data_IF_903499493850
#
_entry.id   IF_903499493850
#
_cell.length_a   1.000
_cell.length_b   1.000
_cell.length_c   1.000
_cell.angle_alpha   90.00
_cell.angle_beta   90.00
_cell.angle_gamma   90.00
#
_symmetry.space_group_name_H-M   'P 1'
#
loop_
_entity.id
_entity.type
_entity.pdbx_description
1 polymer ?
#
# COMPACT_ATOMS: atom_id res chain seq x y z
N UNK A 1 -34.72 -5.17 -43.46
CA UNK A 1 -34.97 -4.01 -43.27
C UNK A 1 -34.42 -3.40 -41.95
N UNK A 2 -33.05 -2.87 -42.41
CA UNK A 2 -32.41 -2.36 -41.11
C UNK A 2 -32.80 -0.87 -40.94
N UNK A 3 -33.34 -1.38 -39.30
CA UNK A 3 -33.53 -0.09 -38.65
C UNK A 3 -32.30 0.51 -38.51
N UNK A 4 -32.97 2.10 -39.02
CA UNK A 4 -31.89 3.25 -38.98
C UNK A 4 -31.78 3.26 -37.41
N UNK A 5 -30.66 3.21 -36.51
CA UNK A 5 -30.65 3.90 -35.00
C UNK A 5 -30.59 5.69 -35.43
N UNK A 6 -31.63 5.78 -34.69
CA UNK A 6 -31.87 7.53 -34.96
C UNK A 6 -30.93 8.15 -33.39
N UNK A 7 -29.56 8.14 -34.01
CA UNK A 7 -28.65 8.94 -32.48
C UNK A 7 -29.29 9.81 -31.73
N UNK A 8 -30.06 10.62 -32.18
CA UNK A 8 -30.60 12.03 -32.19
C UNK A 8 -31.94 11.52 -31.00
N UNK A 9 -32.47 10.81 -31.73
CA UNK A 9 -34.17 10.61 -30.58
C UNK A 9 -33.71 9.63 -29.29
N UNK A 10 -32.54 8.36 -29.14
CA UNK A 10 -32.08 8.27 -28.53
C UNK A 10 -31.17 9.43 -27.04
N UNK A 11 -30.83 10.06 -27.73
CA UNK A 11 -29.64 10.88 -26.89
C UNK A 11 -30.62 11.88 -26.20
N UNK A 12 -32.12 11.97 -27.09
CA UNK A 12 -33.34 13.15 -26.18
C UNK A 12 -33.84 12.19 -25.23
N UNK A 13 -33.72 10.89 -25.76
CA UNK A 13 -34.91 9.96 -24.57
C UNK A 13 -33.77 9.92 -23.01
N UNK A 14 -32.50 9.66 -23.57
CA UNK A 14 -31.68 9.61 -22.19
C UNK A 14 -31.85 10.74 -21.44
N UNK A 15 -32.12 12.12 -22.42
CA UNK A 15 -31.52 13.28 -21.42
C UNK A 15 -33.18 13.37 -20.53
N UNK A 16 -34.13 13.15 -21.51
CA UNK A 16 -35.58 13.16 -21.04
C UNK A 16 -35.37 12.52 -19.59
N UNK A 17 -34.89 10.86 -19.35
CA UNK A 17 -35.17 9.68 -18.80
C UNK A 17 -33.79 10.70 -17.60
N UNK A 18 -33.32 10.86 -17.53
CA UNK A 18 -32.32 11.37 -16.59
C UNK A 18 -32.86 12.52 -15.70
N UNK A 19 -33.80 13.54 -16.46
CA UNK A 19 -34.31 14.74 -15.86
C UNK A 19 -35.71 14.21 -15.08
N UNK A 20 -36.40 13.43 -15.56
CA UNK A 20 -37.75 12.71 -15.05
C UNK A 20 -37.22 12.11 -13.48
N UNK A 21 -35.51 11.08 -13.88
CA UNK A 21 -35.56 10.06 -12.25
C UNK A 21 -34.74 10.80 -11.12
N UNK A 22 -34.81 12.57 -12.03
CA UNK A 22 -34.15 13.28 -10.37
C UNK A 22 -32.51 13.18 -10.19
N UNK A 23 -31.99 12.39 -11.25
CA UNK A 23 -30.31 11.52 -11.22
C UNK A 23 -29.73 12.56 -11.11
N UNK A 24 -29.19 13.61 -9.74
CA UNK A 24 -27.92 14.37 -10.28
C UNK A 24 -26.95 13.32 -10.76
N UNK A 25 -26.47 13.60 -11.59
CA UNK A 25 -24.90 13.15 -11.72
C UNK A 25 -23.98 13.64 -11.39
N UNK A 26 -24.70 14.40 -9.80
CA UNK A 26 -23.33 14.39 -9.17
C UNK A 26 -22.65 13.41 -8.71
N UNK A 27 -21.99 12.58 -9.20
CA UNK A 27 -20.90 11.80 -8.80
C UNK A 27 -20.08 12.68 -7.77
N UNK A 28 -19.97 12.44 -6.89
CA UNK A 28 -18.98 13.22 -5.89
C UNK A 28 -17.74 12.96 -6.58
N UNK A 29 -16.99 13.86 -7.03
CA UNK A 29 -15.52 14.08 -7.59
C UNK A 29 -14.49 13.59 -6.65
N UNK A 30 -14.03 12.76 -6.98
CA UNK A 30 -12.99 11.81 -6.39
C UNK A 30 -11.98 12.55 -5.86
N UNK A 31 -11.82 13.97 -5.77
CA UNK A 31 -11.46 15.04 -5.86
C UNK A 31 -10.68 14.51 -4.56
N UNK A 32 -10.72 14.19 -3.70
CA UNK A 32 -10.17 13.89 -2.44
C UNK A 32 -9.42 12.56 -2.25
N UNK A 33 -8.99 11.89 -3.35
CA UNK A 33 -8.14 10.88 -3.05
C UNK A 33 -7.13 11.59 -3.76
N UNK A 34 -5.97 11.90 -2.76
CA UNK A 34 -4.57 11.86 -3.08
C UNK A 34 -4.38 10.85 -3.71
N UNK A 35 -4.20 11.47 -5.24
CA UNK A 35 -2.90 10.44 -6.11
C UNK A 35 -1.71 11.17 -5.68
N UNK A 36 -1.39 10.30 -4.09
CA UNK A 36 0.16 10.38 -4.12
C UNK A 36 0.75 9.94 -5.13
N UNK A 37 1.74 10.94 -5.65
CA UNK A 37 2.48 10.22 -6.80
C UNK A 37 3.03 9.41 -6.43
N UNK A 38 3.38 8.43 -7.17
CA UNK A 38 4.07 7.38 -7.18
C UNK A 38 5.41 7.57 -7.36
N UNK A 39 5.78 7.45 -6.21
CA UNK A 39 7.48 8.24 -5.84
C UNK A 39 8.18 7.45 -7.11
N UNK A 40 8.57 8.88 -7.24
CA UNK A 40 9.79 8.47 -9.39
C UNK A 40 10.55 7.35 -8.29
N UNK A 41 11.01 6.34 -9.37
CA UNK A 41 11.69 5.48 -8.83
C UNK A 41 13.08 5.73 -8.69
N UNK A 42 13.41 6.70 -7.61
CA UNK A 42 15.15 6.85 -7.61
C UNK A 42 16.00 5.91 -8.28
N UNK A 43 16.89 6.15 -8.46
CA UNK A 43 18.18 5.02 -9.09
C UNK A 43 18.29 4.30 -7.25
N UNK A 44 18.63 3.47 -7.38
CA UNK A 44 18.80 2.46 -6.97
C UNK A 44 20.35 2.86 -6.04
N UNK A 45 20.02 3.37 -4.26
CA UNK A 45 20.53 3.85 -3.14
C UNK A 45 20.72 2.69 -2.28
N UNK A 46 22.06 2.30 -1.94
CA UNK A 46 22.33 1.05 -0.96
C UNK A 46 21.85 1.80 0.68
N UNK A 47 22.77 3.03 0.71
CA UNK A 47 22.44 3.30 2.70
C UNK A 47 20.86 3.92 2.21
N UNK A 48 20.08 3.92 1.72
CA UNK A 48 18.91 4.16 1.35
C UNK A 48 17.48 3.11 2.03
N UNK A 49 17.99 1.95 0.39
CA UNK A 49 17.97 0.49 0.94
C UNK A 49 17.86 -0.10 2.24
N UNK A 50 19.40 0.24 2.92
CA UNK A 50 19.75 -0.26 4.61
C UNK A 50 18.85 0.63 5.18
N UNK A 51 18.88 1.62 5.19
CA UNK A 51 17.84 2.54 6.41
C UNK A 51 16.34 1.73 5.89
N UNK A 52 15.62 1.52 4.75
CA UNK A 52 14.15 0.82 4.25
C UNK A 52 14.18 -0.07 5.20
N UNK A 53 15.57 -1.26 5.30
CA UNK A 53 15.20 -2.55 5.72
C UNK A 53 15.24 -2.18 7.18
N UNK A 54 15.77 -1.38 8.16
CA UNK A 54 15.99 -1.30 9.59
C UNK A 54 14.23 -0.72 9.84
N UNK A 55 14.11 0.30 8.96
CA UNK A 55 12.58 0.70 9.21
C UNK A 55 11.46 -0.27 9.17
N UNK A 56 11.75 -1.11 8.14
CA UNK A 56 10.43 -2.69 7.62
C UNK A 56 10.45 -3.34 9.33
N UNK A 57 12.36 -3.87 9.88
CA UNK A 57 12.74 -4.54 11.06
C UNK A 57 11.49 -3.73 12.29
N UNK A 58 11.70 -2.52 12.57
CA UNK A 58 11.48 -1.94 13.85
C UNK A 58 9.94 -1.92 13.82
N UNK A 59 8.99 -1.72 12.40
CA UNK A 59 7.49 -1.38 12.06
C UNK A 59 7.04 -2.21 11.40
N UNK A 60 7.23 -3.61 10.85
CA UNK A 60 6.43 -4.64 10.27
C UNK A 60 4.99 -4.87 11.34
N UNK A 61 5.12 -4.92 12.71
CA UNK A 61 4.17 -5.62 13.20
C UNK A 61 3.73 -4.39 14.08
N UNK A 62 2.14 -4.14 13.50
CA UNK A 62 1.37 -3.36 13.74
C UNK A 62 0.84 -3.53 15.59
N UNK A 63 0.59 -2.56 16.35
CA UNK A 63 0.01 -2.64 17.61
C UNK A 63 -1.61 -2.53 17.72
N UNK A 64 -2.06 -3.96 17.94
CA UNK A 64 -3.88 -3.75 17.91
C UNK A 64 -4.52 -2.35 18.26
N UNK A 65 -3.77 -2.64 19.74
CA UNK A 65 -4.46 -1.11 20.27
C UNK A 65 -3.73 -0.03 21.36
N UNK A 66 -3.48 1.12 20.75
CA UNK A 66 -2.93 2.07 21.77
C UNK A 66 -3.33 2.70 23.34
N UNK A 67 -2.51 2.57 24.24
CA UNK A 67 -3.27 3.86 25.42
C UNK A 67 -4.28 4.09 25.57
N UNK A 68 -5.35 3.83 26.02
CA UNK A 68 -6.29 4.89 26.54
C UNK A 68 -5.64 5.65 27.15
N UNK A 69 -6.18 6.86 26.62
CA UNK A 69 -6.24 8.50 26.68
C UNK A 69 -6.93 9.33 27.24
N UNK A 70 -7.19 10.13 27.95
CA UNK A 70 -7.75 11.39 28.40
C UNK A 70 -8.58 10.92 29.96
N UNK A 71 -9.51 12.52 29.79
CA UNK A 71 -10.40 12.10 31.30
C UNK A 71 -11.44 11.19 32.05
N UNK A 72 -11.57 10.74 32.92
CA UNK A 72 -12.32 9.24 33.31
C UNK A 72 -13.40 8.85 32.43
N UNK A 73 -14.38 9.71 31.84
CA UNK A 73 -15.55 10.06 31.14
C UNK A 73 -15.24 9.42 29.69
N UNK A 74 -14.17 10.03 29.03
CA UNK A 74 -13.75 9.56 28.03
C UNK A 74 -12.91 8.19 27.84
N UNK A 75 -12.03 8.28 28.49
CA UNK A 75 -11.64 6.90 29.06
C UNK A 75 -13.20 5.89 29.34
N UNK A 76 -14.04 5.86 29.92
CA UNK A 76 -15.06 4.71 29.57
C UNK A 76 -16.05 4.79 28.32
N UNK A 77 -15.96 5.47 27.86
CA UNK A 77 -16.51 5.63 26.75
C UNK A 77 -16.05 4.83 25.86
N UNK A 78 -14.30 5.34 25.59
CA UNK A 78 -13.60 4.65 24.41
C UNK A 78 -13.26 3.04 24.95
N UNK A 79 -13.49 2.73 25.60
CA UNK A 79 -13.27 1.56 26.68
C UNK A 79 -14.23 0.52 26.10
N UNK A 80 -15.83 1.14 26.08
CA UNK A 80 -16.79 0.25 25.53
C UNK A 80 -16.98 0.42 23.96
N UNK A 81 -16.52 1.38 23.43
CA UNK A 81 -16.60 1.37 21.78
C UNK A 81 -15.63 0.98 21.62
N UNK A 82 -14.00 0.92 21.90
CA UNK A 82 -13.09 -0.48 21.78
C UNK A 82 -13.41 -1.78 22.07
N UNK A 83 -14.35 -2.57 22.76
CA UNK A 83 -14.87 -3.49 23.28
C UNK A 83 -16.28 -3.94 22.12
N UNK A 84 -16.85 -3.26 21.34
CA UNK A 84 -18.22 -3.08 20.21
C UNK A 84 -17.11 -3.25 19.20
N UNK A 85 -16.01 -3.03 19.01
CA UNK A 85 -15.00 -3.12 17.59
C UNK A 85 -14.46 -3.91 17.66
N UNK A 86 -13.70 -4.60 18.86
CA UNK A 86 -12.79 -5.77 18.96
C UNK A 86 -13.24 -6.99 17.76
N UNK A 87 -14.18 -7.26 17.52
CA UNK A 87 -14.24 -8.39 16.67
C UNK A 87 -13.86 -8.28 15.18
N UNK A 88 -14.05 -6.77 14.60
CA UNK A 88 -13.64 -6.42 13.37
C UNK A 88 -12.48 -6.13 13.39
N UNK A 89 -11.67 -5.37 14.41
CA UNK A 89 -10.09 -4.55 14.28
C UNK A 89 -9.38 -5.65 14.68
N UNK A 90 -9.78 -7.06 15.75
CA UNK A 90 -8.45 -8.07 15.94
C UNK A 90 -8.31 -8.59 14.59
N UNK A 91 -8.92 -9.26 13.77
CA UNK A 91 -8.69 -10.21 12.57
C UNK A 91 -8.29 -9.08 11.42
N UNK A 92 -8.64 -8.22 11.87
CA UNK A 92 -7.78 -7.00 10.21
C UNK A 92 -6.47 -7.13 10.89
N UNK A 93 -6.02 -6.57 12.29
CA UNK A 93 -4.80 -6.75 12.31
C UNK A 93 -3.73 -7.81 12.39
N UNK A 94 -4.66 -8.68 12.79
CA UNK A 94 -3.89 -10.13 12.71
C UNK A 94 -3.93 -10.64 11.08
N UNK A 95 -4.35 -10.51 10.32
CA UNK A 95 -4.14 -10.84 8.72
C UNK A 95 -3.29 -9.28 8.31
N UNK A 96 -2.75 -8.23 8.68
CA UNK A 96 -2.09 -7.14 8.17
C UNK A 96 -0.94 -7.73 8.64
N UNK A 97 -0.69 -7.89 9.87
CA UNK A 97 0.31 -8.28 10.89
C UNK A 97 0.78 -9.89 10.16
N UNK A 98 0.45 -10.80 9.70
CA UNK A 98 0.79 -12.07 8.60
C UNK A 98 1.24 -11.16 7.58
N UNK A 99 0.51 -10.70 6.99
CA UNK A 99 1.25 -10.08 5.37
C UNK A 99 2.43 -8.84 5.47
N UNK A 100 2.46 -8.40 6.59
CA UNK A 100 4.07 -7.40 7.00
C UNK A 100 5.24 -8.03 7.02
N UNK A 101 4.47 -9.36 8.42
CA UNK A 101 5.83 -10.02 8.28
C UNK A 101 6.22 -11.03 6.99
N UNK A 102 5.64 -11.37 6.01
CA UNK A 102 6.08 -12.40 4.72
C UNK A 102 6.76 -10.68 4.02
N UNK A 103 6.21 -9.64 3.89
CA UNK A 103 6.52 -8.82 3.26
C UNK A 103 8.28 -8.70 4.05
N UNK A 104 8.35 -8.07 5.03
CA UNK A 104 9.76 -7.87 5.95
C UNK A 104 10.26 -9.14 5.56
N UNK A 105 10.27 -10.69 5.76
CA UNK A 105 10.89 -11.70 5.73
C UNK A 105 11.00 -11.43 4.07
N UNK A 106 10.42 -10.87 3.25
CA UNK A 106 10.93 -10.95 1.83
C UNK A 106 12.51 -9.99 1.60
N UNK A 107 12.13 -8.74 1.98
CA UNK A 107 13.16 -7.60 1.89
C UNK A 107 14.18 -8.33 3.12
N UNK A 108 14.02 -9.19 3.73
CA UNK A 108 15.51 -9.04 4.40
C UNK A 108 16.10 -10.50 3.37
N UNK A 109 15.40 -11.08 2.83
CA UNK A 109 16.15 -12.32 2.07
C UNK A 109 16.57 -11.42 0.72
N UNK A 110 16.28 -10.50 0.41
CA UNK A 110 16.74 -9.20 -0.33
C UNK A 110 18.20 -8.75 -0.40
N UNK A 111 17.84 -8.15 0.77
CA UNK A 111 19.37 -8.11 1.79
C UNK A 111 20.43 -9.17 1.77
N UNK A 112 19.95 -10.54 1.96
CA UNK A 112 21.03 -11.17 1.81
C UNK A 112 21.35 -11.60 0.73
N UNK A 113 20.63 -11.45 -0.44
CA UNK A 113 20.88 -12.17 -1.77
C UNK A 113 21.54 -10.79 -2.32
N UNK A 114 21.26 -9.70 -1.66
CA UNK A 114 22.56 -8.46 -2.43
C UNK A 114 23.78 -8.93 -1.88
N UNK A 115 23.87 -9.34 -0.79
CA UNK A 115 25.25 -9.03 0.01
C UNK A 115 25.71 -10.41 -0.36
N UNK A 116 25.17 -11.52 -0.74
CA UNK A 116 25.86 -12.42 -1.58
C UNK A 116 26.52 -12.35 -2.61
N UNK A 117 25.60 -11.32 -3.78
CA UNK A 117 26.15 -11.16 -4.98
C UNK A 117 27.27 -10.05 -4.87
N UNK A 118 27.35 -9.45 -4.24
CA UNK A 118 28.68 -8.15 -3.74
C UNK A 118 29.86 -9.33 -3.20
N UNK A 119 29.87 -9.97 -2.19
CA UNK A 119 30.59 -10.82 -2.57
C UNK A 119 30.58 -11.78 -3.49
N UNK A 120 30.66 -12.24 -4.23
CA UNK A 120 31.20 -13.27 -5.73
C UNK A 120 31.48 -12.37 -6.51
N UNK A 121 30.94 -11.24 -6.58
CA UNK A 121 31.36 -10.31 -7.82
C UNK A 121 32.80 -10.04 -7.11
N UNK A 122 33.19 -9.21 -5.86
CA UNK A 122 34.72 -9.35 -5.37
C UNK A 122 35.34 -10.32 -5.73
N UNK A 123 34.98 -11.53 -5.35
CA UNK A 123 35.32 -12.60 -5.49
C UNK A 123 36.36 -12.31 -6.93
N UNK A 124 35.26 -12.51 -8.06
CA UNK A 124 35.60 -12.68 -9.53
C UNK A 124 36.70 -11.71 -9.92
N UNK A 125 36.65 -10.39 -9.68
CA UNK A 125 37.17 -8.87 -9.73
C UNK A 125 38.65 -9.82 -9.08
N UNK A 126 38.98 -10.15 -7.87
CA UNK A 126 40.20 -10.46 -7.83
C UNK A 126 40.65 -11.68 -8.33
N UNK A 127 39.98 -12.48 -8.97
CA UNK A 127 40.59 -13.83 -9.43
C UNK A 127 40.51 -13.01 -10.86
N UNK A 128 40.52 -12.04 -11.56
CA UNK A 128 40.41 -11.84 -12.88
C UNK A 128 41.63 -10.98 -12.74
N UNK A 129 42.08 -10.12 -11.55
CA UNK A 129 43.23 -9.18 -11.59
C UNK A 129 44.41 -10.33 -11.34
N UNK A 130 44.24 -11.73 -10.82
CA UNK A 130 45.33 -12.88 -10.73
C UNK A 130 45.57 -13.12 -12.02
N UNK A 131 44.83 -13.63 -13.00
CA UNK A 131 45.01 -14.10 -14.36
C UNK A 131 45.41 -13.00 -15.25
N UNK A 132 45.19 -11.79 -14.97
CA UNK A 132 45.87 -10.92 -15.62
C UNK A 132 47.46 -10.54 -15.63
N UNK A 133 48.17 -10.62 -14.23
CA UNK A 133 49.67 -10.54 -13.35
C UNK A 133 50.44 -12.03 -13.94
N UNK A 134 49.71 -13.19 -14.49
CA UNK A 134 50.63 -14.18 -15.47
C UNK A 134 50.52 -13.99 -16.81
#
# INVERSE_FOLDING_TARGET
MSEQVNIEQIMEEIRRQIAEKGISLDIPEFSGASEKPVAEIAPFDMNEFMQSVVAVDRSYQVERYAPIVGNPISKLIKRVVRKMVNFIITPIVEDQNAFNAAAAKTIFSLQSYISELEKRMKELESAKEQGERK
#
